data_IF_491026012435
#
_entry.id   IF_491026012435
#
_cell.length_a   1.000
_cell.length_b   1.000
_cell.length_c   1.000
_cell.angle_alpha   90.00
_cell.angle_beta   90.00
_cell.angle_gamma   90.00
#
_symmetry.space_group_name_H-M   'P 1'
#
loop_
_entity.id
_entity.type
_entity.pdbx_description
1 polymer ?
#
# COMPACT_ATOMS: atom_id res chain seq x y z
N UNK A 1 0.35 2.77 7.47
CA UNK A 1 -1.03 3.28 7.96
C UNK A 1 -1.90 1.97 8.08
N UNK A 2 -2.09 1.78 9.27
CA UNK A 2 -3.24 0.31 9.57
C UNK A 2 -2.45 -1.01 10.27
N UNK A 3 -0.93 -0.59 10.59
CA UNK A 3 -0.01 -1.79 11.04
C UNK A 3 -0.85 -2.55 12.17
N UNK A 4 -0.39 -3.90 12.41
CA UNK A 4 -1.03 -4.84 12.99
C UNK A 4 0.13 -5.96 13.42
N UNK A 5 -0.04 -6.40 14.50
CA UNK A 5 0.97 -7.48 14.62
C UNK A 5 0.57 -9.16 14.01
N UNK A 6 -1.14 -8.48 14.13
CA UNK A 6 -2.51 -10.14 13.45
C UNK A 6 -1.81 -10.46 12.35
N UNK A 7 -1.37 -11.48 12.00
CA UNK A 7 -0.93 -12.08 10.62
C UNK A 7 -2.11 -12.19 9.21
N UNK A 8 -3.14 -12.61 9.81
CA UNK A 8 -4.54 -12.01 8.89
C UNK A 8 -4.78 -11.23 8.76
N UNK A 9 -4.25 -9.63 8.94
CA UNK A 9 -4.14 -8.38 8.83
C UNK A 9 -3.55 -8.03 7.43
N UNK A 10 -4.46 -7.04 6.68
CA UNK A 10 -3.34 -6.51 5.26
C UNK A 10 -2.33 -5.64 5.77
N UNK A 11 -2.34 -4.83 7.21
CA UNK A 11 -1.60 -4.35 7.72
C UNK A 11 -0.32 -4.96 8.01
N UNK A 12 -0.33 -6.24 8.38
CA UNK A 12 0.61 -7.02 8.56
C UNK A 12 1.35 -7.80 7.76
N UNK A 13 0.57 -8.19 6.70
CA UNK A 13 0.85 -8.87 5.17
C UNK A 13 1.91 -7.87 4.34
N UNK A 14 1.63 -6.37 4.14
CA UNK A 14 1.84 -5.59 3.11
C UNK A 14 2.89 -5.01 3.93
N UNK A 15 3.42 -4.75 5.54
CA UNK A 15 4.97 -4.28 6.20
C UNK A 15 5.37 -5.56 6.22
N UNK A 16 5.44 -7.17 6.15
CA UNK A 16 5.99 -7.80 5.54
C UNK A 16 6.48 -8.38 4.39
N UNK A 17 5.71 -7.79 3.44
CA UNK A 17 5.96 -7.95 2.22
C UNK A 17 7.21 -6.83 1.99
N UNK A 18 6.95 -5.76 2.37
CA UNK A 18 8.49 -4.18 1.74
C UNK A 18 9.43 -5.19 3.04
N UNK A 19 9.44 -5.42 4.09
CA UNK A 19 10.47 -5.55 5.16
C UNK A 19 11.15 -6.83 4.79
N UNK A 20 10.39 -7.70 4.18
CA UNK A 20 10.98 -9.21 3.31
C UNK A 20 11.45 -9.18 2.31
N UNK A 21 11.43 -7.95 1.43
CA UNK A 21 11.62 -7.98 0.21
C UNK A 21 12.86 -7.24 -0.47
N UNK A 22 13.68 -6.72 1.09
CA UNK A 22 15.32 -5.82 1.16
C UNK A 22 15.13 -4.70 0.68
N UNK A 23 14.09 -4.06 0.80
CA UNK A 23 13.95 -2.50 0.86
C UNK A 23 15.30 -1.71 2.14
N UNK A 24 15.74 -0.94 1.66
CA UNK A 24 17.20 -0.61 2.41
C UNK A 24 16.79 0.62 2.79
N UNK A 25 15.43 1.15 2.72
CA UNK A 25 14.73 2.15 3.40
C UNK A 25 14.14 2.61 4.73
N UNK A 26 13.61 3.52 5.16
CA UNK A 26 12.97 3.76 6.82
C UNK A 26 11.66 2.71 6.29
N UNK A 27 11.40 1.97 7.22
CA UNK A 27 9.66 1.67 7.49
C UNK A 27 9.10 1.75 8.82
N UNK A 28 8.55 2.77 8.95
CA UNK A 28 7.79 3.40 9.77
C UNK A 28 6.18 2.65 9.88
N UNK A 29 5.89 1.87 11.22
CA UNK A 29 4.72 1.31 11.45
C UNK A 29 3.51 2.50 12.11
N UNK A 30 2.47 2.53 11.37
CA UNK A 30 1.90 3.36 11.93
C UNK A 30 0.07 2.49 12.50
N UNK A 31 0.04 3.00 13.76
CA UNK A 31 -0.96 2.29 14.46
C UNK A 31 -1.31 2.89 16.14
N UNK A 32 -2.44 3.54 16.26
CA UNK A 32 -2.16 4.08 17.85
C UNK A 32 -2.26 3.00 18.89
N UNK A 33 -3.19 1.73 18.25
CA UNK A 33 -3.00 0.87 19.07
C UNK A 33 -2.17 -0.36 19.86
N UNK A 34 -0.84 0.09 19.23
CA UNK A 34 0.36 -0.76 19.78
C UNK A 34 1.59 0.46 19.66
N UNK A 35 1.78 -0.19 20.54
CA UNK A 35 3.82 0.91 21.05
C UNK A 35 4.72 -0.17 19.88
N UNK A 36 4.77 -1.26 19.93
CA UNK A 36 5.99 -2.13 19.01
C UNK A 36 4.56 -3.35 18.49
N UNK A 37 5.95 -3.54 17.17
CA UNK A 37 4.96 -4.47 16.17
C UNK A 37 6.08 -5.37 15.66
N UNK A 38 6.32 -6.92 15.61
CA UNK A 38 8.02 -7.12 14.94
C UNK A 38 9.51 -6.72 15.64
N UNK A 39 9.09 -6.25 16.73
CA UNK A 39 10.45 -5.83 17.64
C UNK A 39 10.47 -4.09 17.38
N UNK A 40 9.91 -3.66 15.94
CA UNK A 40 10.02 -2.28 15.84
C UNK A 40 8.70 -1.53 16.78
N UNK A 41 9.40 0.03 17.21
CA UNK A 41 8.10 1.23 17.26
C UNK A 41 6.95 1.54 16.50
N UNK A 42 5.99 0.77 16.87
CA UNK A 42 4.53 1.20 16.09
C UNK A 42 4.31 3.32 16.62
N UNK A 43 4.19 3.78 15.82
CA UNK A 43 3.98 5.18 16.19
C UNK A 43 2.60 5.81 15.88
N UNK A 44 1.63 6.58 16.71
CA UNK A 44 0.38 6.40 16.78
C UNK A 44 0.06 7.12 15.69
N UNK A 45 0.35 8.08 15.28
CA UNK A 45 0.03 8.80 13.88
C UNK A 45 1.44 9.67 12.97
N UNK A 46 1.25 9.60 11.91
CA UNK A 46 2.28 10.31 11.05
C UNK A 46 3.14 11.68 11.40
N UNK A 47 2.33 12.08 12.78
CA UNK A 47 2.94 13.39 13.13
C UNK A 47 4.12 12.98 14.35
N UNK A 48 4.03 12.02 14.27
CA UNK A 48 4.93 11.60 15.37
C UNK A 48 6.63 10.80 14.28
N UNK A 49 6.73 10.74 13.36
CA UNK A 49 7.32 10.77 11.95
C UNK A 49 8.17 12.03 12.34
N UNK A 50 9.20 12.05 12.73
CA UNK A 50 10.46 13.09 12.57
C UNK A 50 11.11 13.56 11.30
N UNK A 51 10.67 12.26 10.19
CA UNK A 51 11.55 12.71 8.50
C UNK A 51 10.59 12.53 7.68
N UNK A 52 10.96 12.89 6.54
CA UNK A 52 10.06 12.88 5.22
C UNK A 52 9.94 11.45 5.19
N UNK A 53 8.69 11.41 4.21
CA UNK A 53 8.15 9.57 3.95
C UNK A 53 7.53 10.34 2.88
N UNK A 54 7.97 9.32 1.52
CA UNK A 54 7.90 9.21 -0.08
C UNK A 54 6.73 8.56 0.10
N UNK A 55 6.31 7.66 0.89
CA UNK A 55 4.96 6.39 0.82
C UNK A 55 4.19 6.13 1.46
N UNK A 56 2.86 6.30 1.88
CA UNK A 56 1.80 5.69 2.47
C UNK A 56 1.15 4.37 1.97
N UNK A 57 1.34 3.28 3.00
CA UNK A 57 0.28 2.22 2.44
C UNK A 57 -1.01 2.28 3.95
N UNK A 58 -2.19 2.67 2.96
CA UNK A 58 -3.31 2.93 3.54
C UNK A 58 -3.87 1.50 3.97
N UNK A 59 -3.83 0.94 4.72
CA UNK A 59 -4.54 -0.67 5.19
C UNK A 59 -5.22 -0.39 5.87
N UNK A 60 -6.55 0.76 5.65
CA UNK A 60 -7.40 0.55 6.88
C UNK A 60 -9.30 0.42 6.25
N UNK A 61 -10.14 0.08 6.79
CA UNK A 61 -11.62 -0.17 6.26
C UNK A 61 -11.54 1.22 5.20
N UNK A 62 -12.75 0.91 4.50
CA UNK A 62 -13.42 2.22 3.90
C UNK A 62 -13.92 2.95 4.76
N UNK A 63 -14.87 2.78 5.41
CA UNK A 63 -15.11 3.73 6.49
C UNK A 63 -13.78 5.11 7.12
N UNK A 64 -12.51 4.67 6.94
CA UNK A 64 -11.47 5.32 7.93
C UNK A 64 -10.40 5.80 6.53
N UNK A 65 -10.81 5.30 5.35
CA UNK A 65 -9.65 5.79 4.50
C UNK A 65 -9.64 7.41 4.32
N UNK A 66 -11.00 7.89 4.21
CA UNK A 66 -11.02 9.73 3.94
C UNK A 66 -10.01 10.23 4.97
N UNK A 67 -10.45 9.81 5.94
CA UNK A 67 -9.38 10.75 7.36
C UNK A 67 -8.08 10.34 7.38
N UNK A 68 -7.83 9.05 6.89
CA UNK A 68 -6.18 9.28 6.43
C UNK A 68 -5.60 9.80 5.36
N UNK A 69 -6.39 9.19 4.27
CA UNK A 69 -6.02 9.65 3.32
C UNK A 69 -5.64 11.46 3.30
N UNK A 70 -6.21 12.44 4.23
CA UNK A 70 -6.61 13.42 4.97
C UNK A 70 -5.20 13.77 5.30
N UNK A 71 -4.59 13.12 7.12
CA UNK A 71 -3.39 12.95 7.03
C UNK A 71 -2.56 12.68 6.35
N UNK A 72 -2.27 12.19 5.33
CA UNK A 72 -1.39 11.64 4.38
C UNK A 72 -0.84 12.86 3.98
N UNK A 73 -2.16 13.77 3.57
CA UNK A 73 -2.02 14.91 2.72
C UNK A 73 -1.25 16.66 3.67
N UNK A 74 -1.57 16.39 4.91
CA UNK A 74 -1.33 16.77 5.94
C UNK A 74 0.20 17.07 6.44
N UNK A 75 0.50 15.50 6.07
CA UNK A 75 2.28 14.99 6.43
C UNK A 75 3.07 15.44 5.09
N UNK A 76 2.50 16.02 3.81
CA UNK A 76 3.32 16.35 3.25
C UNK A 76 3.98 14.47 2.38
N UNK A 77 3.39 13.92 2.22
CA UNK A 77 3.48 12.58 1.66
C UNK A 77 3.23 12.53 0.03
N UNK A 78 4.17 12.64 -0.66
CA UNK A 78 3.74 12.67 -2.32
C UNK A 78 3.29 11.51 -2.81
N UNK A 79 3.14 10.31 -2.17
CA UNK A 79 2.30 9.07 -2.87
C UNK A 79 2.09 8.10 -2.28
N UNK A 80 0.67 7.60 -2.09
CA UNK A 80 -0.04 6.53 -0.98
C UNK A 80 -0.53 5.25 -2.33
N UNK A 81 -0.41 4.33 -1.50
CA UNK A 81 -1.25 3.17 -1.78
C UNK A 81 -2.37 3.00 -0.86
N UNK A 82 -3.53 2.75 -1.92
CA UNK A 82 -4.78 2.07 -0.76
C UNK A 82 -5.33 1.08 -1.34
N UNK A 83 -5.29 0.13 -0.45
CA UNK A 83 -5.81 -1.32 -0.41
C UNK A 83 -7.41 -1.30 -0.27
N UNK A 84 -8.29 -0.75 0.38
CA UNK A 84 -9.76 -0.68 0.37
C UNK A 84 -10.09 -0.40 -0.53
N UNK A 85 -11.42 -0.91 -0.74
CA UNK A 85 -12.02 -0.90 -2.03
C UNK A 85 -12.67 0.64 -2.71
N UNK A 86 -13.43 1.51 -1.59
CA UNK A 86 -13.35 2.38 -1.59
C UNK A 86 -15.20 2.84 -1.68
N UNK A 87 -15.50 1.37 -1.63
CA UNK A 87 -16.89 1.46 -1.05
C UNK A 87 -17.81 1.69 0.39
N UNK A 88 -18.63 2.24 0.13
CA UNK A 88 -19.55 1.97 1.45
C UNK A 88 -20.95 1.45 1.57
N UNK A 89 -21.43 0.69 1.95
CA UNK A 89 -22.96 0.42 1.63
C UNK A 89 -23.95 1.82 1.84
N UNK A 90 -23.60 2.56 2.84
CA UNK A 90 -24.58 4.11 3.36
C UNK A 90 -23.73 5.05 2.83
N UNK A 91 -23.45 5.15 1.46
CA UNK A 91 -21.95 6.38 1.83
C UNK A 91 -22.99 7.83 1.19
N UNK A 92 -22.17 8.82 1.34
CA UNK A 92 -22.92 10.37 1.39
C UNK A 92 -22.53 10.31 -0.71
N UNK A 93 -23.35 11.37 -1.45
CA UNK A 93 -23.02 12.00 -2.77
C UNK A 93 -22.19 13.26 -2.21
N UNK A 94 -20.89 13.14 -2.37
CA UNK A 94 -20.17 12.41 -4.01
C UNK A 94 -19.78 11.17 -2.95
N UNK A 95 -19.83 10.15 -3.59
CA UNK A 95 -19.09 8.84 -3.62
C UNK A 95 -17.65 9.27 -3.04
N UNK A 96 -17.50 8.00 -2.12
CA UNK A 96 -15.78 8.29 -1.47
C UNK A 96 -14.82 8.05 -2.49
N UNK A 97 -15.01 7.17 -3.27
CA UNK A 97 -14.14 7.07 -4.20
C UNK A 97 -13.84 8.32 -5.06
N UNK A 98 -15.09 9.25 -5.32
CA UNK A 98 -14.97 10.63 -6.01
C UNK A 98 -14.70 11.70 -4.90
N UNK A 99 -14.51 11.71 -3.61
CA UNK A 99 -13.84 12.32 -2.58
C UNK A 99 -12.57 12.03 -2.58
N UNK A 100 -12.19 10.69 -2.21
CA UNK A 100 -10.69 10.55 -1.82
C UNK A 100 -10.07 11.11 -3.31
N UNK A 101 -10.48 11.07 -4.87
CA UNK A 101 -10.17 11.10 -5.97
C UNK A 101 -9.88 12.88 -6.03
N UNK A 102 -10.80 13.64 -5.59
CA UNK A 102 -11.25 15.02 -5.49
C UNK A 102 -10.07 15.86 -4.48
N UNK A 103 -9.70 15.02 -3.34
CA UNK A 103 -8.96 15.32 -2.21
C UNK A 103 -7.45 15.16 -3.15
N UNK A 104 -6.88 14.09 -3.54
CA UNK A 104 -5.93 13.20 -3.75
C UNK A 104 -5.28 14.55 -5.41
N UNK A 105 -6.05 14.88 -6.14
CA UNK A 105 -5.76 15.94 -6.76
C UNK A 105 -5.95 17.04 -6.45
N UNK A 106 -6.51 17.48 -5.94
CA UNK A 106 -6.32 19.02 -5.02
C UNK A 106 -5.28 19.00 -4.24
N UNK A 107 -4.14 17.75 -3.38
CA UNK A 107 -3.47 18.04 -3.19
C UNK A 107 -1.59 17.72 -3.90
N UNK A 108 -2.19 17.18 -5.51
CA UNK A 108 -1.09 16.86 -5.95
C UNK A 108 -0.55 14.96 -5.84
N UNK A 109 -1.25 14.99 -4.80
CA UNK A 109 -1.09 13.38 -4.41
C UNK A 109 -1.46 12.20 -5.57
N UNK A 110 0.11 11.34 -5.52
CA UNK A 110 0.03 9.77 -6.04
C UNK A 110 -0.45 9.14 -5.85
N UNK A 111 -1.71 8.25 -6.57
CA UNK A 111 -2.48 7.47 -6.06
C UNK A 111 -2.29 5.93 -6.62
N UNK A 112 -1.95 4.89 -5.70
CA UNK A 112 -1.75 3.07 -6.63
C UNK A 112 -3.73 2.73 -5.67
N UNK A 113 -4.18 2.10 -6.32
CA UNK A 113 -4.97 1.73 -5.99
C UNK A 113 -6.52 1.89 -5.76
N UNK A 114 -7.39 1.50 -4.94
CA UNK A 114 -8.40 1.49 -4.94
C UNK A 114 -9.29 -0.19 -5.05
N UNK A 115 -9.04 -0.57 -4.46
CA UNK A 115 -9.35 -2.28 -4.57
C UNK A 115 -8.48 -2.87 -5.35
N UNK A 116 -6.98 -2.47 -5.44
CA UNK A 116 -5.57 -3.32 -5.89
C UNK A 116 -5.00 -3.63 -4.95
N UNK A 117 -3.89 -4.73 -5.87
CA UNK A 117 -3.37 -5.38 -4.99
C UNK A 117 -1.90 -4.63 -4.78
N UNK A 118 -1.69 -3.15 -5.24
CA UNK A 118 -0.42 -2.79 -5.11
C UNK A 118 0.34 -2.88 -6.33
N UNK A 119 1.76 -2.24 -5.83
CA UNK A 119 2.53 -2.30 -7.02
C UNK A 119 4.26 -3.40 -5.85
N UNK A 120 5.07 -3.79 -6.93
CA UNK A 120 6.24 -4.59 -6.57
C UNK A 120 7.42 -3.90 -7.52
N UNK A 121 8.28 -3.14 -7.32
CA UNK A 121 9.69 -2.69 -7.73
C UNK A 121 10.75 -3.40 -7.33
N UNK A 122 11.19 -4.83 -8.50
CA UNK A 122 12.09 -6.15 -8.30
C UNK A 122 13.42 -5.70 -8.35
N UNK A 123 13.74 -4.41 -8.54
CA UNK A 123 15.37 -3.97 -8.71
C UNK A 123 15.44 -3.15 -7.72
N UNK A 124 14.61 -2.76 -6.79
CA UNK A 124 14.73 -1.69 -6.12
C UNK A 124 14.55 -2.45 -4.44
N UNK A 125 13.96 -3.87 -4.56
CA UNK A 125 13.48 -4.42 -3.36
C UNK A 125 12.21 -3.80 -2.79
N UNK A 126 11.83 -2.98 -3.51
CA UNK A 126 10.39 -2.82 -2.67
C UNK A 126 9.06 -3.08 -3.23
N UNK A 127 8.75 -3.99 -2.23
CA UNK A 127 7.31 -4.44 -1.97
C UNK A 127 6.28 -3.84 -1.50
N UNK A 128 5.15 -2.99 -2.38
CA UNK A 128 4.28 -2.33 -1.70
C UNK A 128 2.95 -3.17 -2.28
N UNK A 129 2.71 -4.30 -1.47
CA UNK A 129 1.67 -5.53 -1.93
C UNK A 129 0.86 -6.40 -0.21
N UNK A 130 0.04 -6.79 -0.53
CA UNK A 130 -0.60 -7.54 0.32
C UNK A 130 -0.17 -9.60 -0.19
N UNK A 131 -0.02 -9.40 -1.21
CA UNK A 131 0.71 -10.79 -1.61
C UNK A 131 2.02 -10.86 -1.97
N UNK A 132 2.87 -11.58 -1.41
CA UNK A 132 4.31 -11.97 -2.11
C UNK A 132 4.03 -13.65 -2.39
N UNK A 133 3.48 -13.33 -3.99
CA UNK A 133 3.11 -15.33 -4.39
C UNK A 133 4.58 -15.91 -4.34
N UNK A 134 4.38 -16.89 -4.86
CA UNK A 134 5.74 -18.46 -4.48
C UNK A 134 6.10 -17.22 -6.06
N UNK A 135 6.21 -16.65 -6.81
CA UNK A 135 6.91 -16.39 -7.46
C UNK A 135 8.50 -15.71 -7.66
N UNK A 136 9.36 -15.87 -8.71
CA UNK A 136 10.96 -15.59 -8.64
C UNK A 136 10.86 -14.23 -8.10
N UNK A 137 11.45 -13.76 -7.09
CA UNK A 137 11.71 -12.52 -6.56
C UNK A 137 12.86 -11.82 -7.40
N UNK A 138 13.95 -12.47 -7.86
CA UNK A 138 14.71 -11.80 -9.24
C UNK A 138 14.36 -11.36 -9.91
N UNK A 139 14.93 -10.23 -10.19
CA UNK A 139 14.32 -9.34 -11.37
C UNK A 139 14.82 -9.61 -12.48
N UNK A 140 13.71 -9.21 -13.54
CA UNK A 140 13.66 -9.37 -14.97
C UNK A 140 13.67 -8.41 -15.81
N UNK A 141 13.08 -8.23 -16.91
CA UNK A 141 12.82 -7.24 -18.15
C UNK A 141 11.49 -7.01 -18.47
N UNK A 142 10.54 -7.36 -17.70
CA UNK A 142 8.93 -7.68 -17.69
C UNK A 142 8.56 -6.42 -17.35
N UNK A 143 8.03 -5.30 -17.47
CA UNK A 143 6.53 -4.30 -16.12
C UNK A 143 5.66 -4.66 -16.89
N UNK A 144 4.80 -5.03 -16.07
CA UNK A 144 3.38 -5.20 -15.62
C UNK A 144 2.39 -4.12 -15.47
N UNK A 145 1.74 -3.69 -16.14
CA UNK A 145 0.71 -2.83 -15.67
C UNK A 145 -0.82 -3.44 -15.66
N UNK A 146 -1.54 -4.02 -14.49
CA UNK A 146 -2.96 -4.49 -14.70
C UNK A 146 -3.92 -3.86 -13.65
N UNK A 147 -5.03 -3.48 -14.58
CA UNK A 147 -6.30 -3.12 -13.68
C UNK A 147 -6.89 -4.40 -12.88
N UNK A 148 -6.92 -5.69 -13.67
CA UNK A 148 -7.17 -6.52 -12.64
C UNK A 148 -6.10 -7.48 -12.11
N UNK A 149 -6.70 -7.68 -10.83
CA UNK A 149 -6.20 -8.49 -9.86
C UNK A 149 -5.40 -10.28 -10.02
N UNK A 150 -6.60 -10.56 -10.55
CA UNK A 150 -6.80 -11.99 -11.06
C UNK A 150 -6.03 -12.48 -12.54
N UNK A 151 -5.83 -11.22 -13.65
CA UNK A 151 -4.65 -11.37 -14.64
C UNK A 151 -3.23 -11.06 -13.66
N UNK A 152 -3.51 -9.97 -12.76
CA UNK A 152 -1.66 -10.13 -11.61
C UNK A 152 -1.74 -10.94 -11.23
N UNK A 153 -2.48 -12.17 -10.58
CA UNK A 153 -2.06 -13.16 -9.37
C UNK A 153 -2.02 -14.30 -10.79
N UNK A 154 -2.46 -14.62 -12.16
CA UNK A 154 -2.36 -15.09 -13.07
C UNK A 154 -0.43 -15.56 -13.51
N UNK A 155 -0.44 -14.12 -13.60
CA UNK A 155 0.65 -14.32 -14.24
C UNK A 155 1.81 -13.59 -13.25
N UNK A 156 1.86 -12.87 -12.19
CA UNK A 156 2.78 -12.80 -11.61
C UNK A 156 2.81 -13.35 -10.31
N UNK A 157 2.11 -13.94 -9.43
CA UNK A 157 1.73 -14.96 -8.50
C UNK A 157 2.08 -16.47 -8.47
N UNK A 158 1.49 -17.07 -10.07
CA UNK A 158 1.67 -18.41 -10.10
C UNK A 158 2.42 -18.96 -11.91
N UNK A 159 2.77 -17.46 -11.99
CA UNK A 159 3.57 -18.30 -13.13
C UNK A 159 5.66 -18.21 -13.02
N UNK A 160 6.27 -18.86 -12.47
CA UNK A 160 7.50 -18.81 -12.59
C UNK A 160 8.60 -18.10 -13.31
N UNK A 161 8.01 -18.34 -14.44
CA UNK A 161 8.96 -18.43 -15.93
C UNK A 161 9.15 -16.87 -16.46
N UNK A 162 8.24 -15.90 -16.03
CA UNK A 162 8.02 -14.90 -16.58
C UNK A 162 8.75 -14.16 -15.22
N UNK A 163 9.44 -12.97 -15.44
CA UNK A 163 10.53 -12.49 -14.79
C UNK A 163 10.36 -10.72 -14.98
N UNK A 164 10.06 -10.31 -13.37
CA UNK A 164 9.30 -9.03 -13.78
C UNK A 164 10.41 -7.77 -13.34
N UNK A 165 10.37 -6.60 -13.71
CA UNK A 165 11.01 -5.79 -12.85
C UNK A 165 10.41 -4.43 -12.05
N UNK A 166 8.80 -4.32 -12.85
CA UNK A 166 8.37 -3.47 -11.91
C UNK A 166 6.77 -4.38 -12.39
N UNK A 167 5.71 -4.73 -11.26
CA UNK A 167 4.35 -5.19 -11.60
C UNK A 167 3.72 -4.03 -10.93
N UNK A 168 2.50 -3.62 -11.39
CA UNK A 168 1.55 -2.60 -10.80
C UNK A 168 0.05 -2.93 -10.51
N UNK A 169 -0.51 -3.10 -9.79
CA UNK A 169 -2.34 -3.38 -9.55
C UNK A 169 -3.11 -2.08 -9.43
N UNK A 170 -3.54 -1.46 -10.29
CA UNK A 170 -4.24 -0.37 -10.32
C UNK A 170 -5.30 0.11 -9.65
N UNK A 171 -6.16 -1.79 -9.25
CA UNK A 171 -7.73 -1.45 -9.03
C UNK A 171 -8.54 -0.91 -10.24
#
# INVERSE_FOLDING_TARGET
MGASPKQSTFGWMSYRALADSGFNGDIHLINPRYDEIDERPCLPNLAAIEKPVDHAMLNVANARVEAVLDDAIAAGIPAVTIFSSGYLENDTDPPLLVRLRTKAQGAGLMVCGGNGSGFVNYDEGTQVTLASGNASKDPGSITLISQSGSIYGGLVQNDGRLKFNLTITAG
#
